data_IF_751640594041
#
_entry.id   IF_751640594041
#
_cell.length_a   1.000
_cell.length_b   1.000
_cell.length_c   1.000
_cell.angle_alpha   90.00
_cell.angle_beta   90.00
_cell.angle_gamma   90.00
#
_symmetry.space_group_name_H-M   'P 1'
#
loop_
_entity.id
_entity.type
_entity.pdbx_description
1 polymer ?
#
# COMPACT_ATOMS: atom_id res chain seq x y z
N UNK A 1 -2.65 17.32 -6.13
CA UNK A 1 -1.56 15.54 -5.73
C UNK A 1 -0.57 15.85 -7.30
N UNK A 2 0.65 15.27 -7.04
CA UNK A 2 1.64 15.19 -7.74
C UNK A 2 1.16 15.01 -9.19
N UNK A 3 0.54 13.79 -9.09
CA UNK A 3 -0.31 13.13 -10.41
C UNK A 3 -1.42 14.06 -11.22
N UNK A 4 -2.05 15.16 -10.88
CA UNK A 4 -2.62 16.30 -11.95
C UNK A 4 -1.40 17.25 -12.56
N UNK A 5 -0.27 17.28 -11.63
CA UNK A 5 0.27 17.84 -12.72
C UNK A 5 0.98 17.37 -13.97
N UNK A 6 1.12 16.19 -14.32
CA UNK A 6 1.13 15.64 -15.53
C UNK A 6 -0.10 15.04 -16.19
N UNK A 7 -1.04 15.69 -15.66
CA UNK A 7 -2.80 14.95 -16.10
C UNK A 7 -2.75 13.44 -16.03
N UNK A 8 -2.15 12.63 -16.25
CA UNK A 8 -2.27 11.42 -15.01
C UNK A 8 -3.56 10.68 -14.38
N UNK A 9 -4.17 9.84 -15.14
CA UNK A 9 -5.11 9.24 -13.99
C UNK A 9 -4.35 8.98 -12.53
N UNK A 10 -5.08 8.84 -11.57
CA UNK A 10 -4.83 8.19 -10.44
C UNK A 10 -5.24 7.31 -9.25
N UNK A 11 -4.85 6.74 -8.46
CA UNK A 11 -5.52 6.09 -7.47
C UNK A 11 -4.81 5.86 -6.29
N UNK A 12 -5.23 6.25 -4.88
CA UNK A 12 -4.59 6.19 -3.64
C UNK A 12 -5.19 4.87 -3.10
N UNK A 13 -4.55 4.16 -2.39
CA UNK A 13 -4.82 2.70 -1.68
C UNK A 13 -4.82 2.73 -0.19
N UNK A 14 -5.48 2.46 0.49
CA UNK A 14 -5.27 2.12 2.18
C UNK A 14 -4.20 0.85 1.95
N UNK A 15 -3.63 0.48 3.14
CA UNK A 15 -3.13 -0.75 3.14
C UNK A 15 -2.62 -1.18 5.03
N UNK A 16 -3.39 -1.74 5.53
CA UNK A 16 -3.18 -2.09 7.29
C UNK A 16 -2.03 -2.36 7.48
N UNK A 17 -1.65 -1.82 8.76
CA UNK A 17 -0.44 -2.28 9.47
C UNK A 17 -0.04 -2.80 10.26
N UNK A 18 -1.07 -3.96 10.14
CA UNK A 18 -1.17 -4.90 11.68
C UNK A 18 -1.88 -6.23 11.33
N UNK A 19 -1.35 -7.21 11.91
CA UNK A 19 -2.52 -8.63 11.73
C UNK A 19 -3.27 -8.71 12.86
N UNK A 20 -3.20 -8.24 14.01
CA UNK A 20 -4.07 -8.04 14.95
C UNK A 20 -4.80 -5.97 14.58
N UNK A 21 -6.31 -5.98 13.52
CA UNK A 21 -6.38 -4.66 13.42
C UNK A 21 -7.29 -4.46 14.08
N UNK A 22 -7.94 -5.47 15.34
CA UNK A 22 -8.68 -4.99 16.32
C UNK A 22 -8.26 -3.78 17.67
N UNK A 23 -6.61 -3.79 17.51
CA UNK A 23 -5.95 -3.60 18.52
C UNK A 23 -4.91 -2.64 18.09
N UNK A 24 -4.81 -2.65 16.97
CA UNK A 24 -3.95 -1.67 15.66
C UNK A 24 -4.07 -0.15 16.39
N UNK A 25 -2.61 0.19 17.32
CA UNK A 25 -2.71 1.90 17.48
C UNK A 25 -2.99 2.49 15.80
N UNK A 26 -3.66 3.96 16.01
CA UNK A 26 -3.67 4.43 14.91
C UNK A 26 -2.65 5.44 14.63
N UNK A 27 -2.40 5.74 13.38
CA UNK A 27 -1.75 6.85 12.27
C UNK A 27 -1.72 7.60 13.90
N UNK A 28 -0.67 8.36 14.00
CA UNK A 28 0.08 9.79 14.69
C UNK A 28 0.09 9.24 16.20
N UNK A 29 -0.05 8.07 16.53
CA UNK A 29 0.37 7.69 17.61
C UNK A 29 1.45 7.21 18.01
N UNK A 30 2.01 7.89 19.09
CA UNK A 30 3.61 7.36 19.52
C UNK A 30 3.90 5.80 19.61
N UNK A 31 2.69 4.93 20.10
CA UNK A 31 2.82 3.79 20.14
C UNK A 31 2.64 2.83 18.50
N UNK A 32 2.70 3.57 17.51
CA UNK A 32 2.28 3.01 16.33
C UNK A 32 3.87 2.73 15.23
N UNK A 33 3.79 1.48 15.42
CA UNK A 33 5.02 0.24 14.79
C UNK A 33 4.24 -0.70 14.27
N UNK A 34 4.06 -0.64 12.83
CA UNK A 34 3.36 -1.59 11.51
C UNK A 34 4.03 -2.69 11.62
N UNK A 35 3.66 -4.57 12.10
CA UNK A 35 4.10 -5.65 12.15
C UNK A 35 4.72 -5.50 10.30
N UNK A 36 6.64 -6.11 10.91
CA UNK A 36 7.29 -6.06 9.42
C UNK A 36 6.67 -7.28 8.52
N UNK A 37 6.04 -8.16 8.82
CA UNK A 37 5.33 -9.08 8.04
C UNK A 37 3.61 -9.45 8.94
N UNK A 38 2.92 -9.10 8.09
CA UNK A 38 2.71 -9.21 6.83
C UNK A 38 2.65 -8.19 5.89
N UNK A 39 3.15 -7.20 6.50
CA UNK A 39 2.74 -5.58 6.13
C UNK A 39 3.53 -5.09 4.77
N UNK A 40 5.02 -5.28 5.13
CA UNK A 40 5.96 -5.25 3.74
C UNK A 40 5.85 -6.09 2.80
N UNK A 41 5.25 -7.18 3.07
CA UNK A 41 5.08 -8.61 1.82
C UNK A 41 3.88 -7.51 0.79
N UNK A 42 2.91 -7.73 1.87
CA UNK A 42 1.75 -7.17 1.08
C UNK A 42 1.75 -5.66 0.50
N UNK A 43 2.80 -4.72 1.27
CA UNK A 43 2.61 -3.61 0.35
C UNK A 43 3.25 -3.75 -0.98
N UNK A 44 4.73 -4.41 -1.08
CA UNK A 44 5.42 -5.11 -2.16
C UNK A 44 4.33 -5.96 -2.99
N UNK A 45 3.85 -6.56 -2.98
CA UNK A 45 2.95 -7.52 -3.60
C UNK A 45 1.73 -6.33 -4.06
N UNK A 46 0.94 -5.32 -3.41
CA UNK A 46 -0.05 -4.63 -4.15
C UNK A 46 0.85 -3.49 -4.92
N UNK A 47 2.27 -3.26 -4.94
CA UNK A 47 2.56 -2.68 -6.41
C UNK A 47 3.17 -3.30 -6.87
N UNK A 48 3.37 -4.33 -6.96
CA UNK A 48 3.66 -5.22 -8.25
C UNK A 48 2.66 -5.63 -8.92
N UNK A 49 1.30 -6.20 -8.00
CA UNK A 49 0.00 -6.39 -9.04
C UNK A 49 -0.51 -4.99 -9.49
N UNK A 50 -0.36 -3.85 -9.02
CA UNK A 50 -1.17 -2.70 -9.90
C UNK A 50 0.56 -2.51 -11.16
N UNK A 51 1.56 -2.91 -10.77
CA UNK A 51 2.34 -2.07 -11.90
C UNK A 51 2.18 -3.24 -13.17
N UNK A 52 1.78 -4.61 -13.07
CA UNK A 52 1.76 -5.67 -13.46
C UNK A 52 0.26 -5.52 -14.52
N UNK A 53 -0.72 -4.48 -14.12
CA UNK A 53 -1.86 -4.16 -14.72
C UNK A 53 -1.74 -3.99 -16.32
N UNK A 54 -0.22 -3.22 -16.28
CA UNK A 54 0.23 -2.51 -17.79
C UNK A 54 1.44 -3.11 -18.19
N UNK A 55 2.27 -3.55 -17.12
CA UNK A 55 3.75 -4.03 -17.32
C UNK A 55 4.08 -5.17 -17.95
N UNK A 56 3.13 -6.08 -17.32
CA UNK A 56 3.13 -7.69 -17.35
C UNK A 56 2.44 -7.76 -18.99
N UNK A 57 3.43 -8.26 -19.96
CA UNK A 57 2.58 -9.22 -20.94
C UNK A 57 1.74 -10.46 -20.43
N UNK A 58 0.58 -10.80 -21.57
CA UNK A 58 0.16 -12.05 -21.56
C UNK A 58 0.90 -12.80 -21.82
N UNK A 59 1.26 -14.07 -21.19
CA UNK A 59 1.78 -15.63 -21.94
C UNK A 59 1.31 -15.51 -23.37
#
# INVERSE_FOLDING_TARGET
IVANAFKTPYAYWGLGGFADMQNAPGNHNPAFAPDLQPTLNRGLAAAVVAACAWLASEK
#
